data_IF_804438296355
#
_entry.id   IF_804438296355
#
_cell.length_a   1.000
_cell.length_b   1.000
_cell.length_c   1.000
_cell.angle_alpha   90.00
_cell.angle_beta   90.00
_cell.angle_gamma   90.00
#
_symmetry.space_group_name_H-M   'P 1'
#
loop_
_entity.id
_entity.type
_entity.pdbx_description
1 polymer ?
#
# COMPACT_ATOMS: atom_id res chain seq x y z
N UNK A 1 -24.88 42.22 -43.66
CA UNK A 1 -23.91 40.76 -43.37
C UNK A 1 -24.46 39.88 -42.43
N UNK A 2 -24.33 39.20 -42.43
CA UNK A 2 -25.00 37.84 -41.28
C UNK A 2 -23.42 37.59 -40.94
N UNK A 3 -23.63 37.21 -39.13
CA UNK A 3 -22.40 36.91 -38.66
C UNK A 3 -22.70 35.01 -37.99
N UNK A 4 -21.79 34.43 -38.98
CA UNK A 4 -21.35 32.75 -39.27
C UNK A 4 -21.03 32.42 -37.38
N UNK A 5 -22.22 31.93 -37.19
CA UNK A 5 -21.63 31.33 -35.53
C UNK A 5 -21.28 29.68 -35.48
N UNK A 6 -19.63 29.94 -35.27
CA UNK A 6 -19.30 28.59 -35.74
C UNK A 6 -19.17 27.88 -34.02
N UNK A 7 -19.84 26.39 -34.11
CA UNK A 7 -20.43 25.42 -33.00
C UNK A 7 -19.22 24.98 -33.20
N UNK A 8 -17.92 25.03 -31.61
CA UNK A 8 -17.33 23.71 -31.49
C UNK A 8 -17.69 22.75 -30.81
N UNK A 9 -17.97 21.31 -31.29
CA UNK A 9 -18.35 20.64 -30.52
C UNK A 9 -17.32 19.86 -30.04
N UNK A 10 -16.99 19.93 -28.81
CA UNK A 10 -15.48 19.33 -28.27
C UNK A 10 -16.49 17.89 -27.98
N UNK A 11 -15.76 17.12 -27.95
CA UNK A 11 -16.22 15.76 -27.91
C UNK A 11 -15.24 14.89 -26.92
N UNK A 12 -15.54 15.10 -25.86
CA UNK A 12 -15.12 13.84 -24.58
C UNK A 12 -14.60 12.64 -24.78
N UNK A 13 -12.96 12.46 -25.00
CA UNK A 13 -13.56 10.52 -25.12
C UNK A 13 -13.24 10.22 -24.12
N UNK A 14 -14.04 9.89 -22.88
CA UNK A 14 -13.41 9.59 -21.74
C UNK A 14 -12.89 8.07 -21.36
N UNK A 15 -11.56 8.29 -21.74
CA UNK A 15 -10.62 7.13 -21.68
C UNK A 15 -11.15 6.36 -20.27
N UNK A 16 -11.71 5.14 -20.88
CA UNK A 16 -11.84 4.37 -19.04
C UNK A 16 -10.93 3.33 -19.29
N UNK A 17 -9.83 3.92 -18.60
CA UNK A 17 -8.86 3.36 -17.74
C UNK A 17 -9.37 2.15 -17.02
N UNK A 18 -9.55 1.22 -17.39
CA UNK A 18 -10.47 0.01 -16.53
C UNK A 18 -8.99 -0.18 -15.64
N UNK A 19 -9.77 -0.30 -14.40
CA UNK A 19 -8.56 -0.64 -13.40
C UNK A 19 -8.13 -1.81 -13.20
N UNK A 20 -7.59 -2.55 -13.74
CA UNK A 20 -6.78 -3.57 -13.04
C UNK A 20 -7.05 -4.27 -11.77
N UNK A 21 -7.96 -5.39 -11.43
CA UNK A 21 -7.65 -5.60 -9.53
C UNK A 21 -6.88 -6.85 -9.87
N UNK A 22 -5.89 -6.66 -8.62
CA UNK A 22 -5.48 -8.07 -7.94
C UNK A 22 -5.99 -9.07 -7.92
N UNK A 23 -5.14 -10.20 -8.11
CA UNK A 23 -5.61 -11.58 -7.95
C UNK A 23 -5.74 -11.78 -6.84
N UNK A 24 -6.49 -12.66 -6.19
CA UNK A 24 -6.95 -12.57 -4.50
C UNK A 24 -6.44 -13.82 -4.05
N UNK A 25 -6.06 -14.27 -3.34
CA UNK A 25 -5.68 -14.92 -2.19
C UNK A 25 -4.28 -15.92 -3.11
N UNK A 26 -3.87 -15.74 -4.13
CA UNK A 26 -2.42 -15.45 -5.01
C UNK A 26 -1.43 -15.45 -4.50
N UNK A 27 0.01 -16.31 -4.29
CA UNK A 27 1.23 -15.93 -3.19
C UNK A 27 2.45 -15.66 -4.41
N UNK A 28 2.32 -13.86 -4.67
CA UNK A 28 3.45 -13.59 -5.59
C UNK A 28 4.90 -13.52 -4.69
N UNK A 29 5.94 -13.46 -5.14
CA UNK A 29 6.97 -13.07 -4.27
C UNK A 29 7.83 -11.59 -4.90
N UNK A 30 8.09 -10.78 -4.62
CA UNK A 30 8.93 -10.00 -4.86
C UNK A 30 10.02 -9.80 -3.91
N UNK A 31 11.46 -9.06 -4.31
CA UNK A 31 12.88 -8.38 -4.16
C UNK A 31 12.55 -7.18 -4.02
N UNK A 32 12.98 -6.39 -2.83
CA UNK A 32 13.22 -5.50 -2.48
C UNK A 32 15.29 -5.36 -2.41
N UNK A 33 15.59 -4.35 -3.35
CA UNK A 33 17.10 -4.58 -3.62
C UNK A 33 17.56 -3.93 -2.51
N UNK A 34 16.96 -2.67 -1.91
CA UNK A 34 17.47 -1.71 -0.91
C UNK A 34 16.69 -1.19 -0.50
N UNK A 35 16.70 -0.89 0.76
CA UNK A 35 15.62 0.41 1.78
C UNK A 35 15.22 1.47 0.87
N UNK A 36 14.03 1.99 0.99
CA UNK A 36 14.13 3.66 -0.29
C UNK A 36 15.40 4.55 0.53
N UNK A 37 15.27 4.80 2.01
CA UNK A 37 16.30 6.07 2.16
C UNK A 37 17.97 5.60 1.51
N UNK A 38 18.31 4.48 1.57
CA UNK A 38 19.43 4.18 0.87
C UNK A 38 19.82 3.75 -0.52
N UNK A 39 18.61 4.26 -1.45
CA UNK A 39 18.73 3.58 -3.10
C UNK A 39 20.09 4.76 -3.41
N UNK A 40 20.69 3.66 -4.31
CA UNK A 40 21.25 4.64 -5.45
C UNK A 40 20.92 5.50 -6.30
N UNK A 41 21.18 6.75 -6.44
CA UNK A 41 20.41 7.57 -7.37
C UNK A 41 19.66 8.49 -6.83
N UNK A 42 18.58 9.09 -7.78
CA UNK A 42 17.39 10.15 -7.67
C UNK A 42 16.30 9.04 -7.10
N UNK A 43 15.83 9.79 -6.02
CA UNK A 43 15.00 8.95 -5.02
C UNK A 43 13.65 8.98 -6.03
N UNK A 44 13.74 7.16 -5.90
CA UNK A 44 12.24 6.06 -6.38
C UNK A 44 11.92 5.02 -6.01
N UNK A 45 10.80 4.35 -6.12
CA UNK A 45 10.04 3.27 -5.32
C UNK A 45 10.57 2.28 -6.09
N UNK A 46 11.56 2.44 -6.86
CA UNK A 46 12.45 0.87 -7.78
C UNK A 46 13.15 0.21 -7.25
N UNK A 47 12.34 -0.81 -6.94
CA UNK A 47 13.04 -1.79 -5.69
C UNK A 47 13.18 -1.92 -4.60
N UNK A 48 12.31 -0.78 -3.80
CA UNK A 48 12.52 -0.33 -2.56
C UNK A 48 10.60 -0.66 -2.06
N UNK A 49 9.69 -0.66 -3.30
CA UNK A 49 8.42 -0.92 -2.74
C UNK A 49 7.80 -1.75 -3.63
N UNK A 50 6.71 -2.10 -3.25
CA UNK A 50 5.21 -2.81 -3.52
C UNK A 50 4.25 -2.38 -4.17
N UNK A 51 4.06 -2.44 -5.35
CA UNK A 51 2.78 -1.66 -5.65
C UNK A 51 1.68 -3.25 -5.84
N UNK A 52 0.75 -3.06 -5.46
CA UNK A 52 -0.39 -4.14 -5.70
C UNK A 52 -1.14 -4.29 -6.96
N UNK A 53 -1.31 -2.97 -7.42
CA UNK A 53 -2.01 -2.77 -8.87
C UNK A 53 -0.93 -1.87 -9.74
N UNK A 54 -1.52 -1.63 -10.87
CA UNK A 54 -1.35 -0.84 -11.75
C UNK A 54 -1.75 0.96 -11.50
N UNK A 55 -2.56 0.52 -10.84
CA UNK A 55 -3.30 1.79 -10.43
C UNK A 55 -2.28 2.37 -9.41
N UNK A 56 -1.91 1.35 -8.50
CA UNK A 56 -0.97 2.39 -7.59
C UNK A 56 0.55 2.75 -8.09
N UNK A 57 0.57 1.87 -9.09
CA UNK A 57 2.11 2.32 -9.96
C UNK A 57 1.97 3.70 -10.89
N UNK A 58 0.49 3.60 -11.68
CA UNK A 58 0.29 5.29 -12.36
C UNK A 58 -0.23 6.18 -11.21
N UNK A 59 -0.32 6.76 -9.90
CA UNK A 59 -0.84 7.39 -9.27
C UNK A 59 0.98 7.56 -8.32
N UNK A 60 2.10 6.35 -8.79
CA UNK A 60 3.49 6.54 -7.71
C UNK A 60 2.79 6.51 -6.35
N UNK A 61 1.74 5.52 -5.87
CA UNK A 61 1.39 4.88 -4.71
C UNK A 61 1.79 3.51 -4.30
N UNK A 62 2.98 3.66 -3.28
CA UNK A 62 3.03 2.28 -3.45
C UNK A 62 2.09 2.00 -2.25
N UNK A 63 2.04 0.16 -2.09
CA UNK A 63 1.09 -0.23 -0.43
C UNK A 63 2.16 -0.75 -0.13
N UNK A 64 3.13 -0.92 -0.17
CA UNK A 64 4.10 -1.13 0.93
C UNK A 64 5.43 -0.19 0.67
N UNK A 65 6.31 -0.20 1.59
CA UNK A 65 7.36 0.74 1.21
C UNK A 65 8.83 -0.29 2.06
N UNK A 66 9.88 -0.53 1.91
CA UNK A 66 10.92 -1.27 2.25
C UNK A 66 12.28 0.00 2.71
N UNK A 67 11.85 0.16 4.07
CA UNK A 67 12.58 1.55 4.75
C UNK A 67 14.36 1.15 5.53
N UNK A 68 14.65 2.43 5.60
CA UNK A 68 15.78 2.10 6.85
C UNK A 68 16.48 3.35 6.61
N UNK A 69 17.86 2.78 7.52
CA UNK A 69 18.68 3.87 7.58
C UNK A 69 20.35 3.45 7.68
N UNK A 70 20.05 2.79 6.01
CA UNK A 70 21.60 2.94 5.72
C UNK A 70 22.55 2.30 6.61
N UNK A 71 22.87 0.68 7.09
CA UNK A 71 23.56 0.29 8.40
C UNK A 71 22.50 0.14 9.70
N UNK A 72 21.23 0.61 9.69
CA UNK A 72 20.65 0.86 10.85
C UNK A 72 19.36 -0.52 10.77
N UNK A 73 18.28 -0.85 11.57
CA UNK A 73 17.02 -1.94 11.17
C UNK A 73 16.75 -1.14 9.99
N UNK A 74 15.77 -2.04 9.10
CA UNK A 74 14.81 -1.99 8.10
C UNK A 74 13.54 -2.32 8.66
N UNK A 75 12.80 -1.34 8.37
CA UNK A 75 11.58 -1.79 8.26
C UNK A 75 10.44 -1.61 7.23
N UNK A 76 9.16 -2.24 7.17
CA UNK A 76 8.13 -2.28 6.34
C UNK A 76 6.95 -0.88 6.72
N UNK A 77 7.01 0.02 5.85
CA UNK A 77 5.90 1.21 6.44
C UNK A 77 4.84 1.00 5.14
N UNK A 78 3.53 1.66 5.47
CA UNK A 78 2.19 1.51 5.02
C UNK A 78 1.52 2.33 4.38
N UNK A 79 2.16 3.53 5.54
CA UNK A 79 1.66 4.92 5.64
C UNK A 79 2.32 6.06 4.92
N UNK A 80 2.67 6.52 3.79
CA UNK A 80 2.95 6.76 2.72
C UNK A 80 3.35 8.33 2.53
N UNK A 81 2.24 8.77 2.38
CA UNK A 81 1.06 10.21 2.27
C UNK A 81 0.69 10.28 3.82
N UNK A 82 0.53 11.93 3.98
CA UNK A 82 0.21 12.06 5.32
C UNK A 82 -1.54 11.73 5.39
N UNK A 83 -2.08 11.64 4.43
CA UNK A 83 -3.73 11.52 4.98
C UNK A 83 -3.76 10.11 4.24
N UNK A 84 -2.89 8.99 4.24
CA UNK A 84 -2.46 7.52 4.21
C UNK A 84 -3.08 7.01 5.18
N UNK A 85 -3.94 6.35 5.38
CA UNK A 85 -4.14 5.03 6.90
C UNK A 85 -3.79 3.83 6.41
N UNK A 86 -2.88 3.70 7.40
CA UNK A 86 -2.03 1.92 7.05
C UNK A 86 -1.61 1.27 8.35
N UNK A 87 -1.93 0.14 8.91
CA UNK A 87 -1.44 -0.24 10.03
C UNK A 87 -0.64 -2.09 9.41
N UNK A 88 0.42 -2.06 9.90
CA UNK A 88 0.97 -3.74 10.53
C UNK A 88 0.53 -4.31 11.33
N UNK A 89 0.64 -5.13 11.33
CA UNK A 89 1.15 -5.94 12.50
C UNK A 89 1.26 -7.43 12.19
N UNK A 90 2.07 -8.06 13.14
CA UNK A 90 3.00 -8.79 13.22
C UNK A 90 2.42 -10.09 13.62
N UNK A 91 2.38 -11.42 12.97
CA UNK A 91 1.65 -12.32 13.41
C UNK A 91 2.62 -13.96 13.51
N UNK A 92 3.92 -13.40 13.46
CA UNK A 92 5.02 -13.94 14.00
C UNK A 92 5.39 -14.83 13.05
N UNK A 93 5.66 -16.32 13.53
CA UNK A 93 6.20 -17.52 12.45
C UNK A 93 4.76 -18.26 12.09
N UNK A 94 4.51 -18.04 11.42
CA UNK A 94 2.96 -18.48 10.43
C UNK A 94 2.77 -18.38 8.93
N UNK A 95 2.23 -19.74 8.49
CA UNK A 95 2.31 -19.70 7.08
C UNK A 95 1.59 -19.41 6.57
N UNK A 96 1.65 -18.54 5.91
CA UNK A 96 0.92 -17.28 4.58
C UNK A 96 -0.26 -17.89 4.13
N UNK A 97 -0.58 -19.20 3.91
CA UNK A 97 -1.32 -19.91 3.61
C UNK A 97 -2.31 -20.25 4.35
N UNK A 98 -1.97 -19.97 5.95
CA UNK A 98 -3.02 -20.16 6.65
C UNK A 98 -3.76 -19.01 7.28
N UNK A 99 -3.26 -17.45 6.90
CA UNK A 99 -3.82 -16.45 7.71
C UNK A 99 -5.13 -16.28 6.12
N UNK A 100 -6.32 -16.02 7.05
CA UNK A 100 -7.52 -15.43 6.34
C UNK A 100 -7.39 -14.05 6.88
N UNK A 101 -8.63 -13.37 5.92
CA UNK A 101 -8.47 -12.43 6.51
C UNK A 101 -9.26 -12.07 7.74
N UNK A 102 -10.60 -12.89 8.21
CA UNK A 102 -10.64 -13.06 10.17
C UNK A 102 -9.66 -13.58 10.66
N UNK A 103 -8.53 -13.85 10.18
CA UNK A 103 -7.36 -14.02 11.38
C UNK A 103 -6.08 -13.13 11.50
N UNK A 104 -6.42 -12.53 10.23
CA UNK A 104 -5.18 -11.31 10.34
C UNK A 104 -5.36 -10.57 11.10
N UNK A 105 -6.73 -10.28 11.86
CA UNK A 105 -7.07 -9.32 12.70
C UNK A 105 -7.72 -9.96 13.82
N UNK A 106 -7.45 -11.27 14.45
CA UNK A 106 -7.92 -12.05 15.42
C UNK A 106 -6.85 -12.52 16.61
N UNK A 107 -7.54 -10.98 17.24
CA UNK A 107 -6.29 -11.49 18.45
C UNK A 107 -6.46 -12.55 19.92
N UNK A 108 -7.57 -12.83 19.30
CA UNK A 108 -7.34 -14.66 20.82
C UNK A 108 -6.89 -15.88 20.20
N UNK A 109 -6.46 -15.92 18.71
CA UNK A 109 -6.57 -17.28 18.57
C UNK A 109 -5.16 -17.47 17.34
N UNK A 110 -4.08 -16.27 16.97
CA UNK A 110 -3.05 -16.48 15.99
C UNK A 110 -2.03 -16.06 16.89
N UNK A 111 -0.90 -16.84 16.83
CA UNK A 111 0.34 -16.78 17.58
C UNK A 111 1.01 -15.04 17.87
N UNK A 112 0.90 -14.75 19.11
CA UNK A 112 1.44 -13.76 19.73
C UNK A 112 0.42 -12.77 20.91
N UNK A 113 1.06 -12.78 21.91
CA UNK A 113 0.30 -12.14 23.41
C UNK A 113 0.83 -10.76 22.50
N UNK A 114 0.06 -9.93 22.24
CA UNK A 114 0.14 -8.46 21.92
C UNK A 114 -0.36 -8.21 20.61
N UNK A 115 -1.36 -8.69 19.78
CA UNK A 115 -1.60 -8.27 18.03
C UNK A 115 -2.04 -6.59 18.17
N UNK A 116 -0.20 -5.65 17.83
CA UNK A 116 -0.46 -4.33 18.10
C UNK A 116 -0.21 -3.99 16.87
N UNK A 117 -1.09 -2.85 16.57
CA UNK A 117 -1.09 -2.30 15.13
C UNK A 117 0.29 -1.04 15.09
N UNK A 118 0.85 -1.13 13.95
CA UNK A 118 2.03 0.14 13.63
C UNK A 118 1.79 0.32 12.66
N UNK A 119 2.10 1.71 12.02
CA UNK A 119 2.03 1.93 10.65
C UNK A 119 3.46 1.64 10.12
N UNK A 120 4.50 1.05 10.86
CA UNK A 120 6.04 0.31 10.63
C UNK A 120 6.32 -0.62 11.42
N UNK A 121 7.03 -1.70 10.66
CA UNK A 121 7.24 -2.59 11.31
C UNK A 121 8.40 -3.24 11.01
N UNK A 122 9.64 -3.93 11.77
CA UNK A 122 10.83 -4.45 11.86
C UNK A 122 10.99 -5.65 11.31
N UNK A 123 12.14 -5.51 10.02
CA UNK A 123 11.96 -6.87 9.10
C UNK A 123 13.00 -7.66 9.62
N UNK A 124 11.78 -9.15 10.36
CA UNK A 124 12.09 -10.09 11.28
C UNK A 124 12.15 -11.47 9.61
N UNK A 125 13.17 -12.31 9.49
CA UNK A 125 13.01 -13.04 8.32
C UNK A 125 11.97 -14.31 9.35
N UNK A 126 11.24 -15.16 8.23
CA UNK A 126 10.32 -15.69 8.58
C UNK A 126 8.88 -15.55 9.50
N UNK A 127 8.91 -14.10 10.15
CA UNK A 127 7.49 -13.48 10.57
C UNK A 127 6.67 -13.03 9.20
N UNK A 128 5.37 -13.49 9.37
CA UNK A 128 4.41 -12.73 8.74
C UNK A 128 3.91 -11.86 9.22
N UNK A 129 3.34 -10.62 8.52
CA UNK A 129 2.60 -9.84 8.41
C UNK A 129 1.40 -9.55 8.02
N UNK A 130 0.12 -8.76 8.58
CA UNK A 130 -0.77 -8.13 7.83
C UNK A 130 -0.50 -7.02 7.85
N UNK A 131 -1.24 -6.57 6.88
CA UNK A 131 -1.39 -5.26 5.85
C UNK A 131 -2.54 -4.75 5.73
N UNK A 132 -3.08 -3.42 6.38
CA UNK A 132 -4.16 -2.94 6.30
C UNK A 132 -4.44 -1.62 5.67
N UNK A 133 -4.34 -1.34 4.67
CA UNK A 133 -4.08 -0.44 3.96
C UNK A 133 -5.50 0.64 3.80
N UNK A 134 -5.99 2.15 3.46
CA UNK A 134 -7.08 2.54 3.49
C UNK A 134 -6.85 4.45 3.04
N UNK A 135 -6.34 3.96 1.57
CA UNK A 135 -5.95 5.19 0.88
C UNK A 135 -7.38 6.12 -0.12
N UNK A 136 -7.38 7.20 -0.43
CA UNK A 136 -8.50 7.97 -0.50
C UNK A 136 -9.07 7.29 -1.29
N UNK A 137 -8.89 6.55 -2.72
CA UNK A 137 -9.37 5.61 -3.58
C UNK A 137 -9.03 4.31 -3.26
N UNK A 138 -8.63 3.24 -2.01
CA UNK A 138 -8.26 2.16 -2.41
C UNK A 138 -8.59 1.74 -0.96
N UNK A 139 -9.14 0.71 -0.50
CA UNK A 139 -8.78 -0.24 0.47
C UNK A 139 -8.34 -1.76 0.48
N UNK A 140 -7.11 -2.09 0.81
CA UNK A 140 -6.70 -3.39 1.11
C UNK A 140 -6.42 -4.07 2.44
N UNK A 141 -6.57 -5.21 2.21
CA UNK A 141 -5.68 -5.99 3.20
C UNK A 141 -4.95 -6.83 2.44
N UNK A 142 -3.79 -7.09 2.67
CA UNK A 142 -2.87 -7.93 2.04
C UNK A 142 -2.01 -8.73 2.94
N UNK A 143 -1.23 -9.60 3.34
CA UNK A 143 -0.52 -10.57 3.88
C UNK A 143 0.93 -11.06 3.47
N UNK A 144 1.92 -10.87 4.16
CA UNK A 144 3.41 -10.79 3.10
C UNK A 144 4.39 -11.91 4.70
N UNK A 145 4.85 -12.62 4.17
CA UNK A 145 6.00 -13.23 4.72
C UNK A 145 7.35 -12.90 4.26
N UNK A 146 8.52 -12.85 5.24
CA UNK A 146 9.74 -12.51 4.71
C UNK A 146 10.55 -13.84 4.83
N UNK A 147 10.73 -14.18 3.37
CA UNK A 147 11.42 -15.53 2.95
C UNK A 147 12.67 -15.18 3.58
N UNK A 148 13.22 -14.10 2.88
CA UNK A 148 14.65 -13.23 2.86
C UNK A 148 15.04 -12.02 3.67
N UNK A 149 16.10 -12.04 4.28
CA UNK A 149 16.75 -10.16 4.97
C UNK A 149 18.19 -10.63 4.67
N UNK A 150 18.88 -9.81 4.42
CA UNK A 150 19.78 -9.48 4.47
C UNK A 150 20.45 -7.76 5.32
N UNK A 151 21.16 -7.61 6.57
CA UNK A 151 21.59 -6.35 7.03
C UNK A 151 22.28 -5.43 5.72
N UNK A 152 22.77 -6.35 4.59
CA UNK A 152 23.14 -5.22 3.25
C UNK A 152 22.19 -4.48 2.93
N UNK A 153 21.12 -4.92 3.52
CA UNK A 153 19.55 -3.70 2.48
C UNK A 153 18.85 -4.91 2.06
N UNK A 154 18.97 -5.99 1.39
CA UNK A 154 18.37 -7.09 0.07
C UNK A 154 16.87 -7.94 1.08
N UNK A 155 15.89 -7.68 1.06
CA UNK A 155 14.87 -8.59 1.48
C UNK A 155 13.66 -9.14 0.45
N UNK A 156 13.33 -10.70 0.29
CA UNK A 156 12.59 -11.05 -0.41
C UNK A 156 11.15 -11.20 0.46
N UNK A 157 10.11 -11.23 -0.14
CA UNK A 157 8.77 -11.31 0.50
C UNK A 157 8.06 -12.27 -0.46
N UNK A 158 6.96 -13.06 0.29
CA UNK A 158 6.05 -13.82 -0.42
C UNK A 158 4.85 -13.05 -0.11
N UNK A 159 3.65 -12.65 -0.86
CA UNK A 159 2.68 -12.27 -0.32
C UNK A 159 1.34 -11.91 -1.20
N UNK A 160 0.23 -12.35 -0.39
CA UNK A 160 -1.30 -12.48 -1.25
C UNK A 160 -1.78 -11.50 -0.62
N UNK A 161 -2.99 -10.92 -1.65
CA UNK A 161 -4.08 -9.61 -1.32
C UNK A 161 -5.24 -11.14 -0.87
N UNK A 162 -5.52 -10.13 0.61
CA UNK A 162 -6.97 -11.03 0.98
C UNK A 162 -8.25 -10.20 0.71
N UNK A 163 -7.96 -9.19 0.17
CA UNK A 163 -9.13 -8.07 0.14
C UNK A 163 -9.03 -6.86 -0.75
N UNK A 164 -9.35 -6.43 -1.73
CA UNK A 164 -8.60 -5.65 -2.56
C UNK A 164 -10.39 -4.43 -2.81
N UNK A 165 -10.62 -3.16 -2.76
CA UNK A 165 -11.78 -2.71 -3.70
C UNK A 165 -10.74 -1.25 -3.44
N UNK A 166 -11.53 -0.73 -5.28
CA UNK A 166 -11.21 0.56 -5.39
C UNK A 166 -12.58 1.49 -5.23
N UNK A 167 -12.41 2.75 -3.95
CA UNK A 167 -13.58 3.91 -3.94
C UNK A 167 -13.18 4.71 -4.70
N UNK A 168 -14.58 5.10 -5.45
CA UNK A 168 -15.18 6.35 -6.02
C UNK A 168 -15.88 7.12 -5.47
N UNK A 169 -15.33 8.33 -4.35
CA UNK A 169 -16.23 9.20 -4.45
C UNK A 169 -16.77 9.50 -4.37
N UNK A 170 -18.18 9.71 -4.39
CA UNK A 170 -19.63 9.99 -5.10
C UNK A 170 -19.98 11.64 -4.32
N UNK A 171 -19.30 11.73 -3.08
CA UNK A 171 -19.73 13.28 -2.76
C UNK A 171 -19.14 13.38 -1.38
N UNK A 172 -18.21 15.01 -0.88
CA UNK A 172 -16.89 15.19 -0.41
C UNK A 172 -17.87 15.86 0.58
N UNK A 173 -17.51 15.74 2.10
CA UNK A 173 -18.03 16.60 2.89
C UNK A 173 -17.55 18.20 2.30
N UNK A 174 -18.14 19.65 2.82
CA UNK A 174 -17.34 20.53 3.06
C UNK A 174 -16.18 20.44 3.61
N UNK A 175 -15.33 20.72 3.20
CA UNK A 175 -14.00 21.07 3.88
C UNK A 175 -13.63 21.95 5.23
N UNK A 176 -12.81 21.75 5.94
CA UNK A 176 -12.78 23.20 7.02
C UNK A 176 -12.36 24.25 6.17
N UNK A 177 -13.32 25.51 6.05
CA UNK A 177 -12.39 26.79 5.59
C UNK A 177 -11.99 27.45 6.73
N UNK A 178 -10.53 27.74 6.37
CA UNK A 178 -9.93 28.76 7.10
C UNK A 178 -10.30 30.57 7.29
N UNK A 179 -11.20 30.49 6.15
CA UNK A 179 -11.49 31.78 6.10
C UNK A 179 -13.27 31.93 6.39
N UNK A 180 -13.68 30.87 6.45
CA UNK A 180 -14.93 31.27 7.45
C UNK A 180 -14.83 31.16 8.72
N UNK A 181 -15.23 32.45 9.48
CA UNK A 181 -15.57 32.51 10.79
C UNK A 181 -16.54 31.24 11.10
N UNK A 182 -15.95 30.50 12.07
CA UNK A 182 -16.77 29.31 12.92
C UNK A 182 -18.06 30.02 13.67
N UNK A 183 -19.00 30.00 13.23
CA UNK A 183 -20.41 30.52 13.70
C UNK A 183 -20.99 30.00 14.87
#
# INVERSE_FOLDING_TARGET
MNPITIVSLFVYVAVTTSVILPELHVIKRISFKYPYSCQPGPLSYEGCALFITDYGVSRNMPDLLYNGACGSDNFFEVMLAGDDFGMLSDLGDVPLENVTASKAFNYENMAGQDNRFFNTINVVKGHTYAALLAKEEIRALFVFRVESYEKSGAATIAYAVKQYGVIQSVQEAPGFSWVEPNH
#
